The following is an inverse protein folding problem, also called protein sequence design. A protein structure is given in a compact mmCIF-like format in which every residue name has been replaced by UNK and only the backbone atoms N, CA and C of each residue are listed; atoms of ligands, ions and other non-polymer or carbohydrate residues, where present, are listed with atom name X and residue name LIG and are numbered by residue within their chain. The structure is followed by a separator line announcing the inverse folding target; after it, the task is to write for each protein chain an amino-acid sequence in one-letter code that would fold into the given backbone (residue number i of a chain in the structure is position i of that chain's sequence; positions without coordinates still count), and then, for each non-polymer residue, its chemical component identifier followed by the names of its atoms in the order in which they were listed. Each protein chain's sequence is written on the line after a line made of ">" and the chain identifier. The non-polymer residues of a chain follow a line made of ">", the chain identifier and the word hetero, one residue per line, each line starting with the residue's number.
data_IF_277868971803
#
_entry.id   IF_277868971803
#
_cell.length_a   1.000
_cell.length_b   1.000
_cell.length_c   1.000
_cell.angle_alpha   90.00
_cell.angle_beta   90.00
_cell.angle_gamma   90.00
#
_symmetry.space_group_name_H-M   'P 1'
#
loop_
_entity.id
_entity.type
_entity.pdbx_description
1 polymer ?
#
# COMPACT_ATOMS: atom_id res chain seq x y z
N UNK A 1 -19.71 -0.19 -44.51
CA UNK A 1 -19.17 -0.51 -43.79
C UNK A 1 -18.80 0.18 -42.31
N UNK A 2 -18.86 -1.20 -41.64
CA UNK A 2 -18.87 -0.66 -40.36
C UNK A 2 -17.90 -0.29 -39.67
N UNK A 3 -17.91 0.76 -38.77
CA UNK A 3 -17.10 1.61 -38.19
C UNK A 3 -17.26 0.57 -36.70
N UNK A 4 -16.50 -0.38 -36.69
CA UNK A 4 -16.54 -0.42 -35.18
C UNK A 4 -15.26 -0.33 -34.17
N UNK A 5 -16.21 0.74 -33.24
CA UNK A 5 -15.85 0.63 -31.61
C UNK A 5 -14.73 -0.20 -31.15
N UNK A 6 -13.30 0.19 -30.52
CA UNK A 6 -13.23 -0.17 -29.32
C UNK A 6 -11.82 0.94 -28.80
N UNK A 7 -12.52 1.46 -27.58
CA UNK A 7 -11.75 1.78 -26.67
C UNK A 7 -10.90 1.96 -26.06
N UNK A 8 -9.51 2.20 -25.35
CA UNK A 8 -8.47 2.07 -25.01
C UNK A 8 -8.25 1.17 -24.68
N UNK A 9 -7.23 0.08 -25.16
CA UNK A 9 -6.73 -1.35 -25.13
C UNK A 9 -5.82 -1.59 -23.94
N UNK A 10 -6.20 -1.72 -22.60
CA UNK A 10 -5.21 -1.77 -21.58
C UNK A 10 -3.80 -2.16 -21.92
N UNK A 11 -3.71 -2.79 -22.61
CA UNK A 11 -2.38 -3.33 -23.07
C UNK A 11 -1.95 -2.64 -23.47
N UNK A 12 -2.13 -1.57 -25.03
CA UNK A 12 -1.76 -0.62 -25.08
C UNK A 12 -1.35 0.74 -23.91
N UNK A 13 -2.08 0.95 -22.98
CA UNK A 13 -1.80 1.78 -22.14
C UNK A 13 -0.86 1.03 -21.20
N UNK A 14 -0.63 0.10 -20.87
CA UNK A 14 0.38 -0.89 -20.47
C UNK A 14 1.73 -0.59 -20.90
N UNK A 15 1.84 -0.99 -22.46
CA UNK A 15 2.71 -1.01 -23.15
C UNK A 15 3.24 0.80 -23.27
N UNK A 16 2.53 1.56 -23.15
CA UNK A 16 2.80 2.83 -22.92
C UNK A 16 3.52 3.40 -21.81
N UNK A 17 2.70 2.75 -21.04
CA UNK A 17 3.58 3.32 -19.31
C UNK A 17 4.69 2.74 -19.15
N UNK A 18 5.06 1.15 -20.12
CA UNK A 18 6.77 0.75 -19.67
C UNK A 18 7.23 1.05 -20.58
N UNK A 19 6.63 2.19 -21.90
CA UNK A 19 7.85 1.91 -23.11
C UNK A 19 7.85 3.40 -23.51
N UNK A 20 8.29 4.44 -22.34
CA UNK A 20 8.25 6.17 -22.52
C UNK A 20 9.36 6.33 -23.47
N UNK A 21 10.30 5.71 -23.70
CA UNK A 21 11.74 5.64 -24.55
C UNK A 21 11.73 4.72 -25.23
N UNK A 22 11.18 5.08 -26.76
CA UNK A 22 11.43 4.57 -27.89
C UNK A 22 12.85 4.99 -28.36
N UNK A 23 13.16 5.96 -27.63
CA UNK A 23 14.70 6.39 -28.64
C UNK A 23 16.09 5.22 -27.90
N UNK A 24 16.50 4.91 -28.93
CA UNK A 24 17.45 3.83 -27.95
C UNK A 24 18.70 4.98 -28.03
N UNK A 25 19.13 5.57 -26.55
CA UNK A 25 20.42 6.54 -26.62
C UNK A 25 21.31 5.44 -26.46
N UNK A 26 22.34 5.58 -27.42
CA UNK A 26 23.90 5.10 -27.38
C UNK A 26 24.24 5.79 -25.80
N UNK A 27 24.39 4.03 -25.48
CA UNK A 27 24.64 4.13 -23.74
C UNK A 27 23.66 3.66 -22.76
N UNK A 28 22.32 3.85 -23.05
CA UNK A 28 21.54 2.85 -22.39
C UNK A 28 22.20 1.31 -22.20
N UNK A 29 22.44 0.72 -21.61
CA UNK A 29 22.17 -0.82 -21.16
C UNK A 29 20.93 -1.39 -21.59
N UNK A 30 21.68 -1.99 -22.59
CA UNK A 30 20.30 -3.16 -22.83
C UNK A 30 20.13 -3.48 -21.51
N UNK A 31 19.28 -3.81 -21.37
CA UNK A 31 18.99 -4.49 -20.54
C UNK A 31 19.23 -5.75 -20.60
N UNK A 32 20.19 -6.64 -20.50
CA UNK A 32 20.56 -8.23 -19.84
C UNK A 32 20.67 -7.80 -18.53
N UNK A 33 19.03 -7.96 -18.15
CA UNK A 33 18.89 -8.30 -16.89
C UNK A 33 18.99 -9.76 -16.57
N UNK A 34 20.75 -9.53 -15.88
CA UNK A 34 20.80 -10.99 -15.42
C UNK A 34 19.94 -11.56 -13.99
N UNK A 35 18.85 -12.40 -14.96
CA UNK A 35 18.11 -13.02 -13.96
C UNK A 35 18.59 -13.08 -12.17
N UNK A 36 19.55 -12.69 -12.34
CA UNK A 36 20.78 -13.12 -10.84
C UNK A 36 20.07 -11.67 -10.38
N UNK A 37 20.18 -10.50 -10.59
CA UNK A 37 20.08 -9.19 -10.39
C UNK A 37 18.73 -8.99 -10.40
N UNK A 38 17.82 -9.24 -11.28
CA UNK A 38 16.43 -9.38 -10.90
C UNK A 38 15.65 -9.39 -9.33
N UNK A 39 16.60 -11.13 -9.64
CA UNK A 39 15.90 -12.19 -8.12
C UNK A 39 16.54 -11.52 -6.71
N UNK A 40 17.51 -10.76 -6.57
CA UNK A 40 17.95 -9.81 -5.53
C UNK A 40 17.60 -8.75 -5.42
N UNK A 41 17.17 -8.37 -6.70
CA UNK A 41 15.99 -6.74 -6.72
C UNK A 41 14.71 -7.20 -5.85
N UNK A 42 14.08 -8.56 -6.06
CA UNK A 42 13.06 -9.10 -5.23
C UNK A 42 13.55 -9.61 -4.27
N UNK A 43 14.07 -10.26 -3.82
CA UNK A 43 14.39 -10.61 -2.33
C UNK A 43 14.72 -9.14 -1.64
N UNK A 44 15.20 -8.21 -2.32
CA UNK A 44 15.49 -6.98 -0.89
C UNK A 44 13.95 -6.31 -0.99
N UNK A 45 13.22 -5.98 -1.74
CA UNK A 45 12.12 -5.39 -1.69
C UNK A 45 11.11 -6.39 -0.95
N UNK A 46 10.99 -7.76 -0.64
CA UNK A 46 10.18 -8.52 0.27
C UNK A 46 11.23 -8.45 1.47
N UNK A 47 12.25 -8.25 1.65
CA UNK A 47 12.14 -7.84 2.80
C UNK A 47 11.99 -6.13 3.30
N UNK A 48 11.80 -5.22 2.79
CA UNK A 48 11.50 -3.77 2.90
C UNK A 48 9.93 -4.15 2.97
N UNK A 49 8.90 -5.44 2.40
CA UNK A 49 7.61 -5.83 2.33
C UNK A 49 6.89 -5.97 3.81
N UNK A 50 8.20 -7.11 3.99
CA UNK A 50 7.74 -7.82 5.36
C UNK A 50 8.27 -6.56 7.01
N UNK A 51 9.08 -5.50 6.48
CA UNK A 51 9.32 -4.41 7.52
C UNK A 51 8.23 -3.69 7.48
N UNK A 52 7.46 -3.07 6.40
CA UNK A 52 6.55 -2.39 6.64
C UNK A 52 5.07 -3.09 6.71
N UNK A 53 4.94 -4.14 6.67
CA UNK A 53 3.95 -5.33 7.15
C UNK A 53 3.54 -5.27 9.05
N UNK A 54 5.15 -5.76 9.81
CA UNK A 54 5.39 -5.27 11.09
C UNK A 54 5.04 -3.92 11.15
N UNK A 55 5.50 -3.15 10.82
CA UNK A 55 5.22 -1.33 11.16
C UNK A 55 3.52 -1.36 11.18
N UNK A 56 2.94 -1.63 10.04
CA UNK A 56 1.59 -1.42 9.76
C UNK A 56 1.03 -2.34 11.08
N UNK A 57 1.42 -3.63 11.80
CA UNK A 57 0.86 -4.47 12.56
C UNK A 57 1.26 -3.36 14.22
N UNK A 58 2.15 -3.41 14.05
CA UNK A 58 2.28 -2.36 15.51
C UNK A 58 1.64 -1.10 15.90
N UNK A 59 1.45 -0.23 14.67
CA UNK A 59 0.54 0.60 14.43
C UNK A 59 -1.14 0.41 14.90
N UNK A 60 -1.80 -0.24 14.14
CA UNK A 60 -2.70 -1.36 14.76
C UNK A 60 -3.15 -1.98 15.88
N UNK A 61 -2.20 -2.32 16.45
CA UNK A 61 -2.08 -2.60 18.31
C UNK A 61 -1.87 -1.47 19.09
N UNK A 62 -1.29 -0.60 18.70
CA UNK A 62 -1.14 0.77 19.32
C UNK A 62 -2.41 1.48 19.46
N UNK A 63 -3.10 1.74 18.08
CA UNK A 63 -4.38 2.19 17.71
C UNK A 63 -5.45 1.69 18.99
N UNK A 64 -5.76 0.44 18.79
CA UNK A 64 -6.44 -0.73 19.09
C UNK A 64 -6.17 -0.16 21.17
N UNK A 65 -4.73 -0.31 21.07
CA UNK A 65 -4.85 -0.11 22.89
C UNK A 65 -5.42 1.28 23.52
N UNK A 66 -5.16 2.02 22.48
CA UNK A 66 -5.80 3.78 22.66
C UNK A 66 -7.24 3.51 22.70
N UNK A 67 -7.96 2.99 21.70
CA UNK A 67 -9.42 2.68 21.91
C UNK A 67 -9.79 1.90 23.02
N UNK A 68 -8.96 1.07 23.32
CA UNK A 68 -9.54 0.52 24.78
C UNK A 68 -9.45 1.03 26.26
N UNK A 69 -8.20 2.50 26.27
CA UNK A 69 -8.40 3.11 27.24
C UNK A 69 -9.31 4.14 27.19
N UNK A 70 -9.58 4.55 25.89
CA UNK A 70 -10.60 5.72 25.94
C UNK A 70 -11.78 5.23 26.03
N UNK A 71 -11.85 4.28 26.15
CA UNK A 71 -13.77 3.32 26.09
C UNK A 71 -13.69 3.00 27.36
N UNK A 72 -12.74 3.12 28.38
CA UNK A 72 -12.34 2.84 29.52
C UNK A 72 -12.44 3.74 30.82
N UNK A 73 -11.84 4.95 30.13
CA UNK A 73 -12.03 6.55 30.23
C UNK A 73 -13.56 7.18 30.26
N UNK A 74 -14.66 6.39 29.26
CA UNK A 74 -15.59 6.62 28.71
C UNK A 74 -16.56 6.14 29.59
N UNK A 75 -16.45 5.09 30.22
CA UNK A 75 -16.95 3.98 30.95
C UNK A 75 -16.92 4.25 32.80
N UNK A 76 -15.75 5.33 32.80
CA UNK A 76 -15.49 5.65 34.28
C UNK A 76 -16.30 7.35 34.35
N UNK A 77 -16.28 8.48 33.87
CA UNK A 77 -16.41 9.43 33.39
C UNK A 77 -18.69 9.13 33.03
N UNK A 78 -18.74 8.24 32.95
CA UNK A 78 -20.62 7.76 33.27
C UNK A 78 -20.92 7.36 34.10
N UNK A 79 -20.30 6.85 34.77
CA UNK A 79 -20.38 6.10 36.16
C UNK A 79 -19.98 7.23 37.40
N UNK A 80 -19.12 8.18 36.96
CA UNK A 80 -18.74 9.45 38.26
C UNK A 80 -19.80 10.53 37.69
N UNK A 81 -21.03 10.10 36.43
CA UNK A 81 -22.00 11.17 36.22
C UNK A 81 -22.97 10.79 36.75
N UNK A 82 -23.13 9.53 36.37
CA UNK A 82 -24.13 8.67 36.65
C UNK A 82 -24.62 8.68 38.27
N UNK A 83 -24.44 9.89 39.55
CA UNK A 83 -24.80 9.51 40.82
C UNK A 83 -26.06 11.30 40.99
N UNK A 84 -25.70 11.65 40.00
CA UNK A 84 -27.33 12.36 40.19
C UNK A 84 -28.22 12.55 39.56
N UNK A 85 -29.31 11.88 39.24
CA UNK A 85 -30.74 11.90 38.88
C UNK A 85 -31.56 10.67 39.08
N UNK A 86 -32.30 9.95 39.88
CA UNK A 86 -33.76 9.50 39.93
C UNK A 86 -34.22 9.66 41.04
N UNK A 87 -35.74 9.90 41.23
CA UNK A 87 -36.48 10.34 42.26
C UNK A 87 -36.45 8.80 43.14
#
# INVERSE_FOLDING_TARGET
>A
MAEGTESGDPLEFFRKMWNPMSFPLPGMFQPTMNVEDVQKKIAELQAVENWLRMNLTFLQMTIKTLEMQKSTLDAINDTAGGGKTRP
#
